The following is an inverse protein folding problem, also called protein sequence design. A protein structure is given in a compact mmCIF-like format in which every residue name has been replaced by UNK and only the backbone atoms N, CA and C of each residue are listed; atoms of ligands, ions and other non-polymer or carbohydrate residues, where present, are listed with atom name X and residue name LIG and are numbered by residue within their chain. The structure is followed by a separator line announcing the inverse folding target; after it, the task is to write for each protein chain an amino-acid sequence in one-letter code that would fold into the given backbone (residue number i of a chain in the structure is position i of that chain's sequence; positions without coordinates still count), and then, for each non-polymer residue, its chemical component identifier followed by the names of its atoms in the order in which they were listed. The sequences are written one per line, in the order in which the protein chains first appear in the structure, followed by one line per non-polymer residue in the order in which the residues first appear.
data_IF_973287899479
#
_entry.id   IF_973287899479
#
_cell.length_a   1.000
_cell.length_b   1.000
_cell.length_c   1.000
_cell.angle_alpha   90.00
_cell.angle_beta   90.00
_cell.angle_gamma   90.00
#
_symmetry.space_group_name_H-M   'P 1'
#
loop_
_entity.id
_entity.type
_entity.pdbx_description
1 polymer ?
#
# COMPACT_ATOMS: atom_id res chain seq x y z
N UNK A 1 3.94 15.25 12.34
CA UNK A 1 3.90 13.96 12.84
C UNK A 1 3.33 13.98 14.25
N UNK A 2 2.74 13.08 14.65
CA UNK A 2 1.51 12.71 15.71
C UNK A 2 2.28 11.73 16.64
N UNK A 3 2.91 12.21 18.15
CA UNK A 3 3.25 12.01 18.81
C UNK A 3 2.96 12.46 20.00
N UNK A 4 2.84 11.68 21.38
CA UNK A 4 2.76 12.51 22.79
C UNK A 4 4.09 13.22 23.29
N UNK A 5 5.31 12.32 23.34
CA UNK A 5 6.75 12.64 23.84
C UNK A 5 7.33 13.60 22.77
N UNK A 6 7.51 14.93 23.33
CA UNK A 6 8.23 16.07 22.93
C UNK A 6 9.89 15.98 22.48
N UNK A 7 10.18 15.17 23.15
CA UNK A 7 11.91 15.01 22.76
C UNK A 7 11.75 13.57 21.51
N UNK A 8 10.74 12.58 21.35
CA UNK A 8 10.61 12.02 20.46
C UNK A 8 10.49 12.81 18.95
N UNK A 9 9.49 13.40 19.28
CA UNK A 9 8.76 14.66 18.09
C UNK A 9 10.59 14.88 17.48
N UNK A 10 11.31 15.58 18.31
CA UNK A 10 12.11 16.62 17.91
C UNK A 10 13.49 15.29 16.99
N UNK A 11 13.52 14.00 17.35
CA UNK A 11 14.32 13.23 16.57
C UNK A 11 13.51 12.90 15.41
N UNK A 12 12.56 12.64 15.21
CA UNK A 12 11.95 12.22 14.46
C UNK A 12 11.69 13.63 13.25
N UNK A 13 11.34 14.70 13.60
CA UNK A 13 11.86 15.93 12.72
C UNK A 13 13.33 15.85 12.08
N UNK A 14 14.35 15.38 12.92
CA UNK A 14 15.76 15.77 12.70
C UNK A 14 16.03 14.40 11.75
N UNK A 15 15.35 13.58 12.03
CA UNK A 15 15.72 12.32 11.15
C UNK A 15 14.76 12.58 9.55
N UNK A 16 13.72 13.08 9.22
CA UNK A 16 13.54 13.32 8.25
C UNK A 16 14.07 14.70 7.42
N UNK A 17 14.27 15.63 8.63
CA UNK A 17 15.32 16.73 8.00
C UNK A 17 16.64 15.90 6.99
N UNK A 18 17.56 15.13 7.72
CA UNK A 18 18.16 14.59 7.51
C UNK A 18 18.21 13.84 6.32
N UNK A 19 17.20 13.62 5.97
CA UNK A 19 16.81 13.03 4.57
C UNK A 19 17.33 13.66 3.11
N UNK A 20 16.09 15.21 3.59
CA UNK A 20 16.74 16.26 2.52
C UNK A 20 15.39 16.56 1.62
N UNK A 21 14.49 16.17 2.46
CA UNK A 21 12.89 16.49 2.17
C UNK A 21 12.67 17.98 1.24
N UNK A 22 13.35 18.64 2.27
CA UNK A 22 13.23 20.19 2.19
C UNK A 22 13.36 20.80 0.19
N UNK A 23 14.39 20.29 0.17
CA UNK A 23 14.73 20.32 -1.20
C UNK A 23 14.05 19.65 -2.44
N UNK A 24 12.82 19.52 -2.02
CA UNK A 24 11.01 18.51 -2.69
C UNK A 24 10.26 19.11 -2.57
N UNK A 25 10.20 20.60 -1.78
CA UNK A 25 9.45 21.67 -1.09
C UNK A 25 8.38 20.73 -0.29
N UNK A 26 8.95 19.99 1.09
CA UNK A 26 7.98 19.66 1.73
C UNK A 26 8.13 20.19 2.88
N UNK A 27 7.06 20.64 3.72
CA UNK A 27 7.35 21.19 5.39
C UNK A 27 7.42 20.16 6.30
N UNK A 28 7.73 19.61 7.31
CA UNK A 28 7.99 19.12 7.94
C UNK A 28 7.08 19.78 9.34
N UNK A 29 5.70 19.35 9.58
CA UNK A 29 5.49 20.27 10.88
C UNK A 29 5.17 18.74 11.86
N UNK A 30 5.15 19.32 13.20
CA UNK A 30 4.76 19.06 14.52
C UNK A 30 3.21 19.64 14.74
N UNK A 31 2.58 18.28 14.99
CA UNK A 31 1.69 18.88 15.80
C UNK A 31 1.41 18.62 17.24
N UNK A 32 1.23 19.81 17.43
CA UNK A 32 1.35 20.46 19.38
C UNK A 32 0.46 19.69 19.56
N UNK A 33 0.26 18.90 20.96
CA UNK A 33 -0.63 18.81 21.32
C UNK A 33 -2.53 19.48 21.63
N UNK A 34 -2.45 21.01 21.58
CA UNK A 34 -3.58 21.81 21.52
C UNK A 34 -3.74 21.45 20.23
N UNK A 35 -3.42 21.13 18.94
CA UNK A 35 -4.11 21.62 17.87
C UNK A 35 -4.17 20.10 17.67
N UNK A 36 -3.65 18.81 18.18
CA UNK A 36 -4.12 17.50 18.14
C UNK A 36 -5.64 17.62 18.69
N UNK A 37 -5.38 18.20 19.85
CA UNK A 37 -6.77 18.64 20.74
C UNK A 37 -8.14 19.02 19.79
N UNK A 38 -7.88 20.25 19.06
CA UNK A 38 -8.50 20.90 17.79
C UNK A 38 -8.74 20.04 17.16
N UNK A 39 -8.09 19.61 15.89
CA UNK A 39 -8.22 18.54 15.11
C UNK A 39 -9.19 17.51 15.49
N UNK A 40 -9.15 16.53 16.51
CA UNK A 40 -9.78 15.60 17.12
C UNK A 40 -11.39 15.90 17.67
N UNK A 41 -11.51 17.32 17.82
CA UNK A 41 -12.99 17.81 18.33
C UNK A 41 -13.98 17.88 16.90
N UNK A 42 -13.06 18.71 16.18
CA UNK A 42 -13.69 18.77 14.40
C UNK A 42 -13.77 17.72 14.15
N UNK A 43 -12.59 16.77 14.01
CA UNK A 43 -13.14 15.53 13.29
C UNK A 43 -14.49 14.96 14.03
N UNK A 44 -14.53 14.35 14.89
CA UNK A 44 -15.76 14.14 15.75
C UNK A 44 -16.99 14.50 15.80
N UNK A 45 -16.97 16.10 15.31
CA UNK A 45 -18.13 17.00 14.92
C UNK A 45 -18.66 16.51 13.64
N UNK A 46 -17.59 16.42 12.98
CA UNK A 46 -17.43 15.51 10.89
C UNK A 46 -18.51 14.57 11.65
N UNK A 47 -17.76 13.27 12.00
CA UNK A 47 -18.12 12.29 12.63
C UNK A 47 -19.71 12.56 13.06
N UNK A 48 -20.15 13.05 14.02
CA UNK A 48 -21.15 13.55 14.41
C UNK A 48 -22.33 13.81 13.36
N UNK A 49 -21.80 14.84 12.54
CA UNK A 49 -22.59 15.49 11.16
C UNK A 49 -22.79 13.69 10.26
N UNK A 50 -21.91 13.56 9.76
CA UNK A 50 -21.53 12.48 8.85
C UNK A 50 -22.56 11.04 9.25
N UNK A 51 -22.42 10.83 10.86
CA UNK A 51 -23.55 9.80 11.20
C UNK A 51 -25.00 10.22 10.77
N UNK A 52 -25.76 11.18 10.81
CA UNK A 52 -26.65 12.36 11.01
C UNK A 52 -26.92 12.62 9.11
N UNK A 53 -25.89 12.64 8.56
CA UNK A 53 -26.32 13.45 7.02
C UNK A 53 -25.64 12.57 5.79
N UNK A 54 -24.70 11.53 6.35
CA UNK A 54 -24.69 10.82 5.41
C UNK A 54 -22.82 11.43 4.70
N UNK A 55 -22.69 12.88 5.18
CA UNK A 55 -21.87 13.28 4.71
C UNK A 55 -21.23 14.36 5.76
N UNK A 56 -20.00 15.04 5.37
CA UNK A 56 -19.74 16.02 6.32
C UNK A 56 -19.72 16.98 5.88
N UNK A 57 -19.14 18.49 6.42
CA UNK A 57 -18.87 19.45 5.87
C UNK A 57 -17.47 20.36 6.22
N UNK A 58 -16.90 21.15 5.31
CA UNK A 58 -15.85 21.12 5.41
C UNK A 58 -15.47 23.35 5.82
N UNK A 59 -16.36 23.34 6.81
CA UNK A 59 -16.71 24.90 6.96
C UNK A 59 -15.49 24.76 8.13
N UNK A 60 -15.66 24.51 9.22
CA UNK A 60 -14.58 24.16 10.46
C UNK A 60 -12.93 23.84 9.31
N UNK A 61 -12.15 23.95 9.57
CA UNK A 61 -11.07 24.02 8.59
C UNK A 61 -10.24 22.92 9.74
N UNK A 62 -9.78 21.78 9.35
CA UNK A 62 -9.30 20.90 10.49
C UNK A 62 -7.78 21.06 10.78
N UNK A 63 -6.78 20.83 11.23
CA UNK A 63 -5.69 21.04 11.22
C UNK A 63 -4.84 20.21 10.41
N UNK A 64 -5.51 19.05 9.82
CA UNK A 64 -4.86 17.70 9.26
C UNK A 64 -5.63 18.06 7.48
N UNK A 65 -6.40 18.85 7.11
CA UNK A 65 -7.37 18.78 5.82
C UNK A 65 -5.89 18.75 5.03
N UNK A 66 -5.21 20.35 4.68
CA UNK A 66 -3.92 20.38 3.91
C UNK A 66 -2.55 19.08 4.35
N UNK A 67 -2.68 18.59 5.34
CA UNK A 67 -1.76 17.43 5.63
C UNK A 67 -1.46 16.62 4.33
N UNK A 68 -0.80 16.67 3.74
CA UNK A 68 0.26 15.60 2.64
C UNK A 68 0.43 14.50 2.86
N UNK A 69 1.12 14.24 4.01
CA UNK A 69 1.41 12.52 4.86
C UNK A 69 1.01 13.29 6.12
N UNK A 70 0.42 12.11 6.62
CA UNK A 70 0.32 11.56 8.18
C UNK A 70 1.19 10.69 8.59
N UNK A 71 1.80 11.43 9.49
CA UNK A 71 2.87 9.79 10.63
C UNK A 71 2.20 9.91 11.69
N UNK A 72 2.10 9.02 12.30
CA UNK A 72 1.26 8.80 13.36
C UNK A 72 2.33 7.60 14.16
N UNK A 73 2.99 8.22 15.64
CA UNK A 73 3.72 6.88 16.23
C UNK A 73 2.63 5.79 16.76
N UNK A 74 2.68 4.73 17.22
CA UNK A 74 1.76 3.90 17.95
C UNK A 74 1.84 3.83 19.54
N UNK A 75 2.75 4.80 19.93
CA UNK A 75 2.99 4.71 21.66
C UNK A 75 2.43 6.28 21.50
N UNK A 76 0.76 6.45 21.49
CA UNK A 76 0.59 7.40 22.18
C UNK A 76 -0.46 7.77 23.46
N UNK A 77 0.24 7.01 24.16
CA UNK A 77 -0.27 6.37 25.72
C UNK A 77 -0.14 7.80 26.83
N UNK A 78 0.52 8.36 26.25
CA UNK A 78 0.71 9.64 27.74
C UNK A 78 -0.40 10.83 27.42
N UNK A 79 -0.59 10.89 25.97
CA UNK A 79 -1.42 12.62 25.33
C UNK A 79 -2.95 12.24 25.79
N UNK A 80 -3.52 11.01 25.80
CA UNK A 80 -4.93 10.53 26.34
C UNK A 80 -5.09 10.68 27.52
N UNK A 81 -4.55 9.83 28.25
CA UNK A 81 -4.57 9.13 29.55
C UNK A 81 -5.28 10.70 30.49
N UNK A 82 -4.50 12.44 30.00
CA UNK A 82 -4.60 13.44 30.51
C UNK A 82 -6.26 13.79 30.17
N UNK A 83 -6.61 13.26 28.95
CA UNK A 83 -7.58 13.97 28.22
C UNK A 83 -9.00 13.47 28.05
N UNK A 84 -9.20 12.43 28.31
CA UNK A 84 -10.31 11.66 27.85
C UNK A 84 -10.78 11.07 26.97
N UNK A 85 -10.20 11.48 25.82
CA UNK A 85 -9.94 11.47 24.28
C UNK A 85 -9.28 10.19 23.59
N UNK A 86 -9.94 8.96 23.19
CA UNK A 86 -9.57 7.85 22.86
C UNK A 86 -8.34 7.15 23.29
N UNK A 87 -7.74 5.86 23.14
CA UNK A 87 -7.42 4.92 23.22
C UNK A 87 -6.19 4.20 22.19
N UNK A 88 -5.92 4.73 20.77
CA UNK A 88 -5.05 4.11 20.05
C UNK A 88 -4.60 4.73 18.88
N UNK A 89 -3.34 4.52 18.37
CA UNK A 89 -2.85 4.99 16.93
C UNK A 89 -3.97 5.15 15.83
N UNK A 90 -4.42 3.91 15.90
CA UNK A 90 -5.24 2.94 14.74
C UNK A 90 -6.62 3.77 15.21
N UNK A 91 -7.04 4.26 15.88
CA UNK A 91 -8.47 4.97 16.17
C UNK A 91 -8.37 6.25 15.78
N UNK A 92 -6.80 6.99 15.83
CA UNK A 92 -6.36 8.49 15.34
C UNK A 92 -6.54 8.19 13.68
N UNK A 93 -5.90 7.34 13.02
CA UNK A 93 -5.64 6.67 11.50
C UNK A 93 -7.49 6.85 11.22
N UNK A 94 -8.38 6.28 11.73
CA UNK A 94 -9.28 5.86 11.93
C UNK A 94 -10.25 7.54 11.35
N UNK A 95 -9.86 8.14 11.93
CA UNK A 95 -10.45 9.48 12.34
C UNK A 95 -9.64 10.32 11.30
N UNK A 96 -8.80 10.24 11.19
CA UNK A 96 -8.27 11.05 10.28
C UNK A 96 -8.29 10.74 8.76
N UNK A 97 -8.72 9.09 8.39
CA UNK A 97 -8.98 8.89 6.84
C UNK A 97 -10.43 9.47 7.05
N UNK A 98 -11.21 9.14 7.22
CA UNK A 98 -12.83 9.24 7.41
C UNK A 98 -13.06 10.87 7.29
N UNK A 99 -12.74 11.54 8.19
CA UNK A 99 -13.22 12.78 8.65
C UNK A 99 -12.47 13.71 8.81
N UNK A 100 -10.85 13.63 7.94
CA UNK A 100 -9.89 14.96 7.21
C UNK A 100 -9.91 15.01 6.13
N UNK A 101 -9.10 15.67 5.36
CA UNK A 101 -8.85 15.39 4.02
C UNK A 101 -7.27 15.13 3.74
N UNK A 102 -6.58 14.55 4.85
CA UNK A 102 -5.13 14.41 4.87
C UNK A 102 -5.02 13.08 4.10
N UNK A 103 -3.82 12.98 2.86
CA UNK A 103 -3.47 12.00 2.29
C UNK A 103 -3.03 11.05 2.60
N UNK A 104 -2.21 10.27 2.20
CA UNK A 104 -1.59 8.96 3.16
C UNK A 104 -1.26 8.87 4.46
N UNK A 105 -1.49 7.65 5.33
CA UNK A 105 -1.38 7.91 6.24
C UNK A 105 -0.28 7.06 6.80
N UNK A 106 0.78 6.72 7.29
CA UNK A 106 1.55 6.42 8.18
C UNK A 106 1.72 5.75 9.52
N UNK A 107 1.28 4.55 9.85
CA UNK A 107 1.92 4.21 11.48
C UNK A 107 3.17 4.29 11.80
N UNK A 108 3.42 4.70 12.75
CA UNK A 108 5.14 4.13 13.17
C UNK A 108 5.29 3.05 13.95
N UNK A 109 6.41 2.64 14.59
CA UNK A 109 6.76 1.39 15.82
C UNK A 109 4.92 0.69 15.74
N UNK A 110 4.58 0.07 15.59
CA UNK A 110 3.53 -0.40 16.12
C UNK A 110 4.11 -2.07 15.80
N UNK A 111 5.11 -2.50 15.46
CA UNK A 111 5.51 -4.29 15.75
C UNK A 111 7.09 -4.10 15.84
N UNK A 112 8.00 -2.90 15.25
CA UNK A 112 9.42 -3.23 15.67
C UNK A 112 9.47 -1.86 15.67
N UNK A 113 11.28 -1.33 15.50
CA UNK A 113 11.66 0.07 15.54
C UNK A 113 12.29 0.06 13.72
N UNK A 114 12.58 -1.27 13.48
CA UNK A 114 13.36 -1.48 11.97
C UNK A 114 12.96 -2.98 11.34
N UNK A 115 10.98 -3.00 11.22
CA UNK A 115 10.69 -3.88 10.71
C UNK A 115 11.08 -4.52 9.12
N UNK A 116 10.88 -5.57 9.20
CA UNK A 116 10.27 -6.35 7.25
C UNK A 116 9.50 -7.28 7.57
N UNK A 117 8.20 -7.23 6.86
CA UNK A 117 6.80 -7.80 7.14
C UNK A 117 7.33 -9.25 5.91
N UNK A 118 7.55 -10.14 6.79
CA UNK A 118 7.64 -12.08 5.98
C UNK A 118 6.32 -11.94 5.60
N UNK A 119 5.13 -11.57 6.03
CA UNK A 119 3.75 -11.75 5.02
C UNK A 119 3.99 -11.32 4.03
N UNK A 120 4.29 -10.06 3.69
CA UNK A 120 4.42 -9.42 1.98
C UNK A 120 2.91 -8.99 2.09
N UNK A 121 1.27 -9.16 2.84
CA UNK A 121 0.75 -8.90 3.02
C UNK A 121 -0.33 -8.09 4.03
N UNK A 122 0.79 -7.37 4.80
CA UNK A 122 0.21 -6.69 6.04
C UNK A 122 -0.72 -7.76 6.72
N UNK A 123 -0.75 -8.94 6.90
CA UNK A 123 -1.46 -10.06 7.52
C UNK A 123 -1.21 -10.22 9.00
N UNK A 124 0.59 -9.53 9.27
CA UNK A 124 0.36 -9.75 10.88
C UNK A 124 0.00 -8.49 11.92
N UNK A 125 -0.33 -9.19 12.92
CA UNK A 125 -0.51 -7.88 14.24
C UNK A 125 -1.79 -7.01 13.54
N UNK A 126 -2.57 -7.55 12.72
CA UNK A 126 -4.11 -6.14 12.04
C UNK A 126 -3.43 -5.31 11.58
N UNK A 127 -1.98 -5.46 10.76
CA UNK A 127 -1.55 -4.02 10.30
C UNK A 127 -2.11 -4.00 8.87
N UNK A 128 -3.42 -5.15 8.45
CA UNK A 128 -3.83 -4.58 7.02
C UNK A 128 -5.34 -4.02 7.36
N UNK A 129 -6.09 -4.77 8.64
CA UNK A 129 -7.38 -3.21 9.36
C UNK A 129 -7.51 -2.34 9.19
N UNK A 130 -5.68 -2.02 9.97
CA UNK A 130 -5.93 -0.50 10.69
C UNK A 130 -5.68 0.44 9.06
N UNK A 131 -6.56 1.85 9.63
CA UNK A 131 -7.09 3.21 8.82
C UNK A 131 -5.49 3.13 7.88
N UNK A 132 -4.24 2.90 8.48
CA UNK A 132 -3.03 3.40 7.76
C UNK A 132 -2.59 2.88 6.53
N UNK A 133 -2.46 3.32 5.62
CA UNK A 133 -1.81 3.21 4.17
C UNK A 133 -0.47 2.44 4.25
N UNK A 134 0.36 2.58 4.97
CA UNK A 134 1.33 2.05 5.17
C UNK A 134 1.88 1.94 6.80
N UNK A 135 2.84 0.91 7.09
CA UNK A 135 2.88 1.06 8.84
C UNK A 135 4.83 0.85 8.63
N UNK A 136 5.66 1.52 9.36
CA UNK A 136 7.26 1.36 9.56
C UNK A 136 7.65 1.74 10.75
N UNK A 137 8.99 0.88 11.10
CA UNK A 137 9.61 1.74 12.58
C UNK A 137 9.86 2.94 12.09
N UNK A 138 10.60 3.63 13.50
CA UNK A 138 11.26 5.02 13.45
C UNK A 138 13.04 4.86 12.96
N UNK A 139 13.42 3.37 12.93
CA UNK A 139 15.04 3.87 11.74
C UNK A 139 14.32 3.61 10.31
N UNK A 140 13.26 3.15 9.98
CA UNK A 140 13.27 3.39 8.73
C UNK A 140 12.80 4.68 7.63
N UNK A 141 11.90 5.72 9.04
CA UNK A 141 11.55 7.05 8.79
C UNK A 141 12.87 8.08 7.90
N UNK A 142 14.30 7.75 8.18
CA UNK A 142 15.19 7.86 7.60
C UNK A 142 15.02 7.90 6.30
N UNK A 143 14.85 6.93 6.12
CA UNK A 143 15.32 6.00 4.83
C UNK A 143 15.19 6.97 3.28
N UNK A 144 16.13 7.31 2.87
CA UNK A 144 15.86 7.86 1.77
C UNK A 144 15.25 6.90 0.43
N UNK A 145 15.27 6.21 0.42
CA UNK A 145 14.38 5.38 -0.46
C UNK A 145 12.98 4.98 -0.72
N UNK A 146 12.22 5.06 0.49
CA UNK A 146 10.68 5.42 1.52
C UNK A 146 10.74 7.03 0.89
N UNK A 147 11.47 8.14 0.71
CA UNK A 147 11.33 9.30 0.54
C UNK A 147 11.60 9.76 -1.10
N UNK A 148 12.21 8.79 -1.70
CA UNK A 148 12.96 8.87 -2.86
C UNK A 148 13.88 10.03 -3.01
N UNK A 149 14.53 9.94 -2.27
CA UNK A 149 15.49 11.20 -2.32
C UNK A 149 17.22 10.17 -2.66
N UNK A 150 17.79 10.73 -3.11
CA UNK A 150 18.90 9.72 -3.61
C UNK A 150 19.05 8.74 -4.65
N UNK A 151 19.79 8.41 -5.22
CA UNK A 151 20.00 7.26 -5.99
C UNK A 151 19.60 5.98 -5.69
N UNK A 152 19.34 4.81 -6.55
CA UNK A 152 19.11 3.46 -5.97
C UNK A 152 20.35 2.64 -4.83
N UNK A 153 21.37 3.27 -5.34
CA UNK A 153 22.63 2.93 -4.66
C UNK A 153 22.85 2.86 -3.19
N UNK A 154 22.25 4.04 -2.95
CA UNK A 154 22.95 4.60 -1.85
C UNK A 154 22.16 3.51 -0.24
N UNK A 155 21.11 2.67 -0.13
CA UNK A 155 20.59 2.52 1.28
C UNK A 155 20.61 1.23 0.31
N UNK A 156 20.83 0.02 1.70
CA UNK A 156 21.01 -1.27 1.54
C UNK A 156 19.38 -2.23 1.51
N UNK A 157 19.03 -1.52 3.04
CA UNK A 157 17.86 -1.72 3.28
C UNK A 157 16.22 -1.15 2.00
N UNK A 158 16.10 -1.97 1.28
CA UNK A 158 14.98 -1.29 0.47
C UNK A 158 13.90 -2.12 0.44
N UNK A 159 12.55 -2.49 1.21
CA UNK A 159 11.34 -3.38 0.58
C UNK A 159 10.60 -3.29 -0.40
N UNK A 160 10.45 -4.16 -0.88
CA UNK A 160 9.95 -3.87 -2.63
C UNK A 160 8.64 -3.72 -2.20
N UNK A 161 7.84 -3.74 -1.48
CA UNK A 161 6.41 -3.48 -1.17
C UNK A 161 6.12 -2.02 -0.87
N UNK A 162 7.72 -1.16 -0.82
CA UNK A 162 7.64 0.80 -0.03
C UNK A 162 6.84 0.90 -1.42
N UNK A 163 6.04 2.07 -1.22
CA UNK A 163 6.03 3.12 -2.11
C UNK A 163 6.63 3.65 -2.16
N UNK A 164 7.20 4.88 -3.16
CA UNK A 164 7.81 6.11 -2.69
C UNK A 164 6.96 7.30 -2.38
N UNK A 165 6.97 7.85 -1.03
CA UNK A 165 5.71 8.31 -0.18
C UNK A 165 5.38 9.79 -0.86
N UNK A 166 5.99 10.43 -1.66
CA UNK A 166 5.61 11.66 -2.48
C UNK A 166 4.86 11.09 -3.70
N UNK A 167 5.48 10.45 -4.56
CA UNK A 167 4.81 9.95 -5.71
C UNK A 167 3.69 9.38 -5.30
N UNK A 168 3.45 8.44 -4.14
CA UNK A 168 1.70 7.54 -3.72
C UNK A 168 0.96 9.06 -3.29
N UNK A 169 1.43 9.81 -2.72
CA UNK A 169 0.23 11.36 -2.47
C UNK A 169 -0.14 11.78 -3.84
N UNK A 170 0.71 11.75 -4.85
CA UNK A 170 -0.13 12.70 -6.13
C UNK A 170 -0.58 11.15 -6.78
N UNK A 171 -0.43 10.20 -6.86
CA UNK A 171 -1.54 8.89 -7.14
C UNK A 171 -2.82 8.62 -6.39
N UNK A 172 -2.46 8.87 -4.97
CA UNK A 172 -3.87 8.55 -4.57
C UNK A 172 -4.86 9.86 -4.11
N UNK A 173 -4.59 10.90 -5.01
CA UNK A 173 -5.01 12.15 -5.56
C UNK A 173 -6.03 11.64 -6.81
N UNK A 174 -5.45 10.90 -7.61
CA UNK A 174 -5.84 10.30 -9.22
C UNK A 174 -6.62 9.23 -8.20
N UNK A 175 -6.86 7.93 -7.50
CA UNK A 175 -7.54 7.36 -6.99
C UNK A 175 -9.11 7.83 -6.50
N UNK A 176 -8.74 8.96 -5.51
CA UNK A 176 -10.09 9.44 -5.26
C UNK A 176 -10.78 9.69 -6.32
N UNK A 177 -10.45 10.23 -7.45
CA UNK A 177 -11.34 10.85 -8.32
C UNK A 177 -11.58 9.94 -9.25
N UNK A 178 -10.84 8.46 -9.30
CA UNK A 178 -11.54 7.51 -9.72
C UNK A 178 -12.60 7.01 -8.93
N UNK A 179 -12.85 7.09 -8.05
CA UNK A 179 -13.68 6.70 -6.97
C UNK A 179 -14.99 7.60 -7.21
N UNK A 180 -14.50 8.85 -7.33
CA UNK A 180 -15.38 9.35 -7.50
C UNK A 180 -16.26 9.30 -8.55
N UNK A 181 -15.77 9.67 -9.60
CA UNK A 181 -16.74 8.64 -10.89
C UNK A 181 -17.22 7.22 -11.31
N UNK A 182 -16.43 6.16 -10.42
CA UNK A 182 -16.74 4.74 -9.84
C UNK A 182 -18.34 5.05 -8.92
N UNK A 183 -18.31 5.58 -8.74
CA UNK A 183 -19.35 5.76 -7.07
C UNK A 183 -20.58 6.35 -8.23
N UNK A 184 -20.07 7.86 -8.35
CA UNK A 184 -21.50 8.31 -9.82
C UNK A 184 -22.34 7.20 -10.52
N UNK A 185 -21.51 6.35 -11.09
CA UNK A 185 -21.53 5.10 -11.93
C UNK A 185 -22.08 4.06 -11.70
N UNK A 186 -22.07 3.41 -10.36
CA UNK A 186 -22.57 2.31 -9.71
C UNK A 186 -21.52 1.44 -10.20
N UNK A 187 -20.18 1.84 -10.59
CA UNK A 187 -19.25 0.87 -11.07
C UNK A 187 -18.88 -0.33 -10.69
N UNK A 188 -18.66 -1.50 -11.43
CA UNK A 188 -18.41 -3.01 -10.68
C UNK A 188 -16.98 -2.92 -10.45
N UNK A 189 -16.24 -3.05 -9.57
CA UNK A 189 -14.61 -3.41 -9.37
C UNK A 189 -13.98 -4.48 -10.11
N UNK A 190 -14.56 -5.60 -10.41
CA UNK A 190 -13.90 -6.34 -11.60
C UNK A 190 -13.61 -5.70 -12.52
N UNK A 191 -14.87 -5.31 -12.97
CA UNK A 191 -14.91 -4.18 -14.42
C UNK A 191 -13.84 -3.38 -14.33
N UNK A 192 -14.31 -2.11 -13.41
CA UNK A 192 -13.18 -1.39 -12.99
C UNK A 192 -11.77 -1.74 -13.00
N UNK A 193 -11.04 -2.61 -12.68
CA UNK A 193 -9.87 -3.62 -12.45
C UNK A 193 -9.34 -4.27 -13.64
N UNK A 194 -10.35 -4.77 -14.61
CA UNK A 194 -10.27 -5.42 -15.58
C UNK A 194 -9.94 -6.86 -15.27
N UNK A 195 -10.13 -7.36 -13.80
CA UNK A 195 -10.19 -9.02 -13.42
C UNK A 195 -11.73 -10.06 -13.74
N UNK A 196 -12.37 -9.31 -14.86
CA UNK A 196 -13.61 -10.11 -14.92
C UNK A 196 -12.90 -11.71 -15.40
N UNK A 197 -12.32 -11.55 -16.55
CA UNK A 197 -11.72 -13.19 -16.30
C UNK A 197 -10.66 -13.48 -15.66
N UNK A 198 -10.81 -12.98 -14.43
CA UNK A 198 -9.42 -13.72 -13.47
C UNK A 198 -10.37 -13.71 -11.93
N UNK A 199 -11.51 -13.48 -12.16
CA UNK A 199 -12.56 -13.07 -10.75
C UNK A 199 -12.35 -13.93 -9.91
N UNK A 200 -13.45 -15.37 -10.17
CA UNK A 200 -13.37 -16.74 -9.90
C UNK A 200 -11.87 -17.40 -9.26
N UNK A 201 -11.26 -16.90 -9.78
CA UNK A 201 -9.36 -16.83 -9.46
C UNK A 201 -8.79 -16.39 -8.01
N UNK A 202 -9.70 -15.37 -7.62
CA UNK A 202 -8.99 -14.37 -6.52
C UNK A 202 -9.59 -15.13 -5.41
N UNK A 203 -8.50 -15.61 -4.56
CA UNK A 203 -9.22 -16.63 -2.86
C UNK A 203 -10.02 -15.86 -2.45
N UNK A 204 -11.13 -16.51 -1.92
CA UNK A 204 -12.17 -15.78 -1.36
C UNK A 204 -11.86 -15.55 -0.51
N UNK A 205 -10.97 -15.42 0.55
CA UNK A 205 -10.44 -14.60 1.80
C UNK A 205 -10.12 -13.24 1.16
N UNK A 206 -10.13 -13.06 0.03
CA UNK A 206 -9.43 -11.48 -0.59
C UNK A 206 -10.73 -11.26 -0.60
N UNK A 207 -11.51 -11.57 -1.20
CA UNK A 207 -12.75 -11.51 -2.31
C UNK A 207 -13.76 -10.63 -1.03
N UNK A 208 -13.98 -11.67 0.82
CA UNK A 208 -14.66 -10.97 1.76
C UNK A 208 -14.15 -10.16 1.90
N UNK A 209 -13.13 -9.42 1.74
CA UNK A 209 -12.57 -7.90 2.10
C UNK A 209 -13.32 -6.75 1.63
N UNK A 210 -14.56 -7.54 0.03
CA UNK A 210 -14.97 -6.63 -0.36
C UNK A 210 -16.14 -6.00 0.18
N UNK A 211 -17.20 -7.19 0.56
CA UNK A 211 -18.08 -7.13 1.71
C UNK A 211 -19.16 -7.99 1.41
N UNK A 212 -20.63 -8.32 1.12
CA UNK A 212 -20.99 -9.75 1.12
C UNK A 212 -20.70 -10.24 0.26
N UNK A 213 -20.45 -10.37 -1.51
CA UNK A 213 -20.37 -11.31 -2.14
C UNK A 213 -21.76 -11.04 -2.80
N UNK A 214 -22.30 -10.47 -2.38
CA UNK A 214 -23.50 -10.11 -3.56
C UNK A 214 -23.38 -10.06 -5.36
N UNK A 215 -22.78 -8.87 -4.65
CA UNK A 215 -22.42 -7.56 -6.12
C UNK A 215 -21.02 -7.03 -5.55
N UNK A 216 -19.84 -6.96 -6.31
CA UNK A 216 -18.55 -6.21 -6.09
C UNK A 216 -19.31 -4.83 -6.73
N UNK A 217 -19.59 -4.27 -6.32
CA UNK A 217 -19.56 -2.49 -6.90
C UNK A 217 -18.87 -1.45 -5.95
N UNK A 218 -18.09 -0.54 -6.06
CA UNK A 218 -17.96 0.66 -5.16
C UNK A 218 -18.45 0.84 -3.99
N UNK A 219 -19.86 1.06 -4.50
CA UNK A 219 -21.47 1.29 -3.71
C UNK A 219 -21.70 0.11 -2.65
N UNK A 220 -21.84 -1.03 -3.25
CA UNK A 220 -21.54 -2.31 -2.18
C UNK A 220 -20.40 -2.19 -1.33
N UNK A 221 -19.18 -2.18 -1.35
CA UNK A 221 -18.16 -2.29 -1.26
C UNK A 221 -18.39 -1.27 0.57
N UNK A 222 -18.67 -0.13 0.15
CA UNK A 222 -19.19 1.27 1.29
C UNK A 222 -20.12 0.57 2.47
N UNK A 223 -21.15 0.00 1.38
CA UNK A 223 -22.46 -0.47 2.20
C UNK A 223 -22.29 -1.63 2.92
N UNK A 224 -21.31 -2.75 2.82
CA UNK A 224 -21.39 -3.77 3.70
C UNK A 224 -19.90 -4.73 3.99
N UNK A 225 -18.94 -4.20 3.28
CA UNK A 225 -17.60 -4.58 3.93
C UNK A 225 -17.34 -3.32 5.37
N UNK A 226 -16.75 -4.19 5.86
CA UNK A 226 -16.53 -3.51 7.63
C UNK A 226 -15.19 -3.39 7.52
N UNK A 227 -14.18 -3.49 6.58
CA UNK A 227 -13.18 -2.95 5.91
C UNK A 227 -12.90 -0.90 5.53
N UNK A 228 -14.43 -0.96 5.13
CA UNK A 228 -14.71 0.67 4.89
C UNK A 228 -14.88 1.45 5.68
N UNK A 229 -15.91 1.01 6.39
CA UNK A 229 -16.39 1.42 7.94
C UNK A 229 -16.71 0.96 8.49
N UNK A 230 -16.59 1.25 9.98
CA UNK A 230 -17.43 0.68 11.19
C UNK A 230 -18.87 0.61 11.06
N UNK A 231 -19.68 -0.17 11.63
CA UNK A 231 -21.11 -0.92 11.03
C UNK A 231 -21.95 0.95 11.79
N UNK A 232 -21.97 1.81 12.99
CA UNK A 232 -22.17 2.95 13.67
C UNK A 232 -22.09 3.76 12.35
N UNK A 233 -20.72 4.22 11.50
CA UNK A 233 -20.80 5.00 10.76
C UNK A 233 -21.52 4.63 9.45
N UNK A 234 -21.65 3.79 9.17
CA UNK A 234 -21.66 2.74 7.94
C UNK A 234 -23.36 3.21 7.79
N UNK A 235 -24.27 2.95 8.87
CA UNK A 235 -25.42 2.49 9.19
C UNK A 235 -26.04 4.13 8.25
N UNK A 236 -25.78 4.97 8.16
CA UNK A 236 -26.56 6.27 7.15
C UNK A 236 -26.46 6.03 6.08
N UNK A 237 -25.63 4.87 5.64
CA UNK A 237 -25.23 4.72 3.71
C UNK A 237 -26.09 3.65 3.42
N UNK A 238 -27.04 2.80 4.57
CA UNK A 238 -27.27 1.34 4.11
C UNK A 238 -28.38 1.19 3.07
N UNK A 239 -29.27 1.92 3.10
CA UNK A 239 -30.56 1.69 2.95
C UNK A 239 -30.71 2.92 1.16
N UNK A 240 -29.97 3.55 0.93
CA UNK A 240 -29.69 4.72 0.15
C UNK A 240 -29.59 3.28 -1.60
N UNK A 241 -30.21 4.24 -2.19
CA UNK A 241 -29.76 3.63 -3.89
C UNK A 241 -28.39 4.17 -4.62
N UNK A 242 -28.52 5.50 -4.65
CA UNK A 242 -27.93 6.30 -5.01
C UNK A 242 -27.23 7.10 -3.92
N UNK A 243 -25.59 8.02 -4.00
CA UNK A 243 -25.30 8.83 -3.33
C UNK A 243 -25.14 10.31 -3.84
N UNK A 244 -25.53 11.04 -3.18
CA UNK A 244 -24.99 12.74 -3.46
C UNK A 244 -23.86 12.86 -3.62
N UNK A 245 -23.54 13.98 -4.51
CA UNK A 245 -22.24 14.54 -4.62
C UNK A 245 -22.02 14.64 -3.29
N UNK A 246 -22.21 15.29 -2.09
CA UNK A 246 -21.15 15.40 -0.85
C UNK A 246 -21.19 14.17 -0.75
N UNK A 247 -22.10 13.56 -0.24
CA UNK A 247 -21.81 12.01 0.50
C UNK A 247 -20.54 11.56 -0.60
N UNK A 248 -20.38 11.50 -2.08
CA UNK A 248 -19.67 11.04 -2.45
C UNK A 248 -18.04 11.72 -2.16
N UNK A 249 -18.07 12.87 -2.23
CA UNK A 249 -16.70 13.78 -2.02
C UNK A 249 -16.27 13.14 -0.64
N UNK A 250 -17.13 12.93 0.15
CA UNK A 250 -16.62 13.05 1.75
C UNK A 250 -16.22 11.56 2.07
N UNK A 251 -16.71 10.09 0.78
CA UNK A 251 -16.63 8.65 1.30
C UNK A 251 -15.50 8.12 0.36
N UNK A 252 -15.38 9.13 -1.10
CA UNK A 252 -14.28 8.47 -1.70
C UNK A 252 -13.04 8.10 -1.67
N UNK A 253 -12.27 9.23 -0.07
CA UNK A 253 -11.10 8.84 -0.10
C UNK A 253 -10.95 7.90 0.82
N UNK A 254 -11.89 7.08 1.53
CA UNK A 254 -12.08 6.01 2.36
C UNK A 254 -11.78 4.74 1.52
N UNK A 255 -12.78 4.72 0.47
CA UNK A 255 -12.72 3.35 -0.35
C UNK A 255 -11.31 3.70 -1.50
N UNK A 256 -11.17 5.00 -1.92
CA UNK A 256 -9.92 5.06 -2.15
C UNK A 256 -8.24 4.27 -1.74
N UNK A 257 -8.32 4.79 -0.51
CA UNK A 257 -7.48 4.02 0.65
C UNK A 257 -7.50 2.35 0.98
N UNK A 258 -8.53 2.64 0.87
CA UNK A 258 -9.17 0.59 1.25
C UNK A 258 -8.88 -0.08 -0.33
N UNK A 259 -9.35 0.52 -1.32
CA UNK A 259 -9.04 -0.62 -2.70
C UNK A 259 -7.71 -1.03 -3.11
N UNK A 260 -7.02 0.62 -2.81
CA UNK A 260 -5.82 0.60 -3.14
C UNK A 260 -4.82 -0.59 -1.89
N UNK A 261 -5.12 -0.62 -0.40
CA UNK A 261 -4.46 -1.63 0.11
C UNK A 261 -4.68 -2.69 0.04
N UNK A 262 -6.00 -3.17 -0.45
CA UNK A 262 -6.44 -4.79 -0.90
C UNK A 262 -5.90 -5.16 -1.73
N UNK A 263 -5.62 -3.86 -2.97
CA UNK A 263 -4.82 -4.22 -4.61
C UNK A 263 -3.35 -4.51 -4.06
N UNK A 264 -2.80 -3.62 -3.61
CA UNK A 264 -1.26 -3.46 -3.06
C UNK A 264 -0.80 -4.87 -2.73
N UNK A 265 -1.80 -4.89 -1.02
CA UNK A 265 -1.43 -5.59 0.02
C UNK A 265 -2.20 -7.07 0.04
N UNK A 266 -2.96 -7.65 -0.49
CA UNK A 266 -3.78 -9.04 -0.61
C UNK A 266 -3.99 -9.01 -2.28
N UNK A 267 -4.07 -8.75 -3.15
CA UNK A 267 -4.21 -8.98 -4.31
C UNK A 267 -2.77 -9.41 -5.47
N UNK A 268 -1.73 -8.26 -5.35
CA UNK A 268 -0.67 -8.19 -5.93
C UNK A 268 0.67 -9.49 -5.26
N UNK A 269 0.67 -9.64 -3.73
CA UNK A 269 1.30 -10.37 -3.36
C UNK A 269 1.34 -11.97 -3.35
N UNK A 270 -0.20 -12.55 -3.91
CA UNK A 270 -0.55 -13.65 -4.51
C UNK A 270 0.47 -13.92 -5.67
N UNK A 271 0.37 -12.74 -6.70
CA UNK A 271 1.17 -13.75 -8.26
C UNK A 271 0.23 -13.89 -8.46
N UNK A 272 -1.09 -14.27 -8.65
CA UNK A 272 -1.97 -15.02 -9.60
C UNK A 272 -2.70 -14.69 -10.64
N UNK A 273 -2.95 -13.55 -9.71
CA UNK A 273 -3.82 -12.46 -10.82
C UNK A 273 -2.85 -11.24 -11.29
N UNK A 274 -2.43 -10.51 -10.54
CA UNK A 274 -1.65 -9.79 -10.92
C UNK A 274 0.46 -10.14 -10.43
N UNK A 275 1.25 -9.75 -11.29
CA UNK A 275 2.24 -10.53 -11.55
C UNK A 275 3.61 -9.03 -11.40
N UNK A 276 4.59 -8.90 -10.69
CA UNK A 276 5.35 -7.30 -11.17
C UNK A 276 6.74 -7.63 -11.70
N UNK A 277 7.39 -6.63 -12.05
CA UNK A 277 8.21 -6.53 -12.73
C UNK A 277 9.41 -7.77 -12.59
N UNK A 278 10.01 -7.68 -11.92
CA UNK A 278 11.17 -8.67 -11.18
C UNK A 278 10.50 -10.24 -10.63
N UNK A 279 9.10 -10.00 -10.25
CA UNK A 279 8.79 -11.51 -10.15
C UNK A 279 8.52 -12.47 -11.69
N UNK A 280 7.85 -11.63 -12.75
CA UNK A 280 7.94 -11.63 -13.40
C UNK A 280 8.86 -12.43 -14.51
N UNK A 281 10.24 -11.45 -14.50
CA UNK A 281 11.90 -11.90 -15.09
C UNK A 281 12.32 -12.96 -14.48
N UNK A 282 12.07 -13.77 -13.53
CA UNK A 282 12.18 -14.71 -12.76
C UNK A 282 11.65 -16.11 -12.79
N UNK A 283 10.02 -15.52 -13.40
CA UNK A 283 9.47 -16.84 -14.00
C UNK A 283 9.68 -16.76 -15.54
N UNK A 284 9.86 -15.95 -16.21
CA UNK A 284 10.04 -15.86 -17.63
C UNK A 284 10.94 -15.26 -18.13
N UNK A 285 12.79 -15.91 -18.15
CA UNK A 285 14.06 -15.01 -18.06
C UNK A 285 13.99 -14.81 -19.68
N UNK A 286 13.03 -15.53 -20.65
CA UNK A 286 13.15 -15.03 -22.23
C UNK A 286 12.42 -13.59 -22.22
N UNK A 287 11.70 -13.16 -20.98
CA UNK A 287 11.13 -11.73 -21.22
C UNK A 287 12.13 -10.47 -21.05
N UNK A 288 13.51 -11.08 -20.29
CA UNK A 288 14.44 -9.80 -19.96
C UNK A 288 15.17 -9.87 -21.44
N UNK A 289 15.71 -8.35 -21.47
CA UNK A 289 16.48 -8.29 -22.86
C UNK A 289 18.02 -7.36 -22.63
N UNK A 290 18.96 -8.37 -23.00
CA UNK A 290 20.60 -7.66 -23.12
C UNK A 290 21.11 -9.27 -22.56
N UNK A 291 22.00 -9.19 -21.75
CA UNK A 291 23.25 -10.39 -21.06
C UNK A 291 22.27 -11.33 -19.54
N UNK A 292 21.82 -11.94 -19.67
CA UNK A 292 21.12 -12.56 -18.55
C UNK A 292 22.26 -13.10 -17.73
N UNK A 293 23.49 -13.71 -18.23
CA UNK A 293 24.29 -13.76 -17.43
C UNK A 293 24.72 -12.21 -15.48
N UNK A 294 24.10 -11.35 -16.40
CA UNK A 294 24.35 -9.68 -15.81
C UNK A 294 23.50 -9.44 -14.66
N UNK A 295 24.10 -9.74 -13.59
CA UNK A 295 22.54 -9.25 -12.63
C UNK A 295 21.95 -8.05 -12.63
N UNK A 296 23.30 -6.49 -13.75
CA UNK A 296 22.46 -5.37 -13.61
C UNK A 296 21.32 -5.67 -14.44
N UNK A 297 21.14 -6.67 -15.37
CA UNK A 297 19.97 -6.31 -16.52
C UNK A 297 18.93 -6.53 -15.77
N UNK A 298 18.78 -8.00 -14.27
CA UNK A 298 18.01 -7.93 -13.30
C UNK A 298 17.49 -6.93 -13.13
N UNK A 299 18.66 -6.44 -11.65
CA UNK A 299 18.29 -5.22 -11.59
C UNK A 299 17.64 -4.12 -11.99
N UNK A 300 17.58 -4.05 -13.02
CA UNK A 300 17.24 -3.29 -14.11
C UNK A 300 15.66 -2.92 -13.95
N UNK A 301 14.77 -4.07 -13.75
CA UNK A 301 13.51 -4.64 -13.53
C UNK A 301 12.62 -4.09 -12.55
N UNK A 302 13.41 -4.15 -11.30
CA UNK A 302 13.33 -3.36 -10.13
C UNK A 302 12.85 -1.99 -9.82
N UNK A 303 11.70 -1.70 -10.37
CA UNK A 303 11.55 -0.41 -10.37
C UNK A 303 9.75 0.34 -9.83
N UNK A 304 9.89 1.39 -9.46
CA UNK A 304 8.45 1.87 -8.76
C UNK A 304 7.69 3.31 -9.38
N UNK A 305 6.45 3.14 -9.48
CA UNK A 305 6.15 4.41 -9.87
C UNK A 305 6.56 4.67 -11.02
N UNK A 306 6.52 3.80 -11.80
CA UNK A 306 6.79 4.24 -13.27
C UNK A 306 5.76 3.36 -14.00
N UNK A 307 5.48 3.69 -15.25
CA UNK A 307 4.43 2.88 -15.98
C UNK A 307 5.73 1.78 -17.07
N UNK A 308 7.00 1.88 -16.95
CA UNK A 308 8.05 0.95 -17.80
C UNK A 308 8.60 0.12 -16.88
N UNK A 309 9.16 -1.21 -17.55
CA UNK A 309 10.11 -1.59 -16.71
C UNK A 309 11.72 -1.84 -17.44
N UNK A 310 12.15 -1.33 -17.12
CA UNK A 310 13.82 -1.49 -17.81
C UNK A 310 14.36 -2.82 -17.77
N UNK A 311 14.81 -3.18 -19.27
CA UNK A 311 14.76 -4.43 -19.89
C UNK A 311 14.08 -5.73 -20.11
N UNK A 312 12.82 -5.22 -19.50
CA UNK A 312 11.80 -6.11 -20.48
C UNK A 312 11.02 -6.12 -21.57
N UNK A 313 10.75 -6.91 -22.52
CA UNK A 313 10.35 -6.87 -23.51
C UNK A 313 9.08 -6.02 -23.57
N UNK A 314 8.64 -4.74 -23.73
CA UNK A 314 7.45 -4.33 -23.84
C UNK A 314 6.63 -4.32 -24.91
N UNK A 315 6.71 -4.83 -26.04
CA UNK A 315 6.35 -4.89 -27.22
C UNK A 315 5.48 -6.44 -26.78
N UNK A 316 5.59 -7.67 -26.21
CA UNK A 316 5.17 -8.66 -25.97
C UNK A 316 4.14 -8.41 -24.55
N UNK A 317 4.35 -7.84 -23.86
CA UNK A 317 3.76 -7.61 -22.68
C UNK A 317 2.63 -6.51 -22.81
N UNK A 318 2.40 -5.77 -23.79
CA UNK A 318 1.42 -4.70 -23.82
C UNK A 318 -0.01 -5.23 -23.48
N UNK A 319 -0.62 -6.09 -24.01
CA UNK A 319 -1.66 -6.46 -24.15
C UNK A 319 -2.02 -6.91 -23.15
N UNK A 320 -0.92 -8.00 -22.00
CA UNK A 320 -1.38 -8.20 -20.53
C UNK A 320 -1.37 -7.19 -18.91
N UNK A 321 -0.89 -5.61 -19.81
CA UNK A 321 -0.24 -4.99 -18.83
C UNK A 321 -1.63 -4.06 -17.92
N UNK A 322 -1.01 -4.19 -16.35
CA UNK A 322 -2.31 -3.38 -16.00
C UNK A 322 -2.33 -1.70 -15.89
N UNK A 323 -3.26 -1.55 -16.48
CA UNK A 323 -3.89 -0.20 -17.60
C UNK A 323 -3.71 0.87 -16.18
N UNK A 324 -4.13 0.77 -14.96
CA UNK A 324 -4.89 1.26 -13.60
C UNK A 324 -3.50 1.75 -12.79
N UNK A 325 -2.37 1.89 -13.31
CA UNK A 325 -0.47 2.02 -12.44
C UNK A 325 -0.75 3.05 -11.77
N UNK A 326 -1.58 3.75 -11.17
CA UNK A 326 -1.58 4.81 -10.21
C UNK A 326 -2.36 3.66 -8.92
N UNK A 327 -2.42 2.49 -9.06
CA UNK A 327 -3.55 2.30 -8.28
C UNK A 327 -2.23 1.39 -7.50
N UNK A 328 -1.58 1.23 -7.50
CA UNK A 328 0.04 0.19 -7.54
C UNK A 328 1.08 0.91 -7.62
N UNK A 329 1.98 0.71 -6.11
CA UNK A 329 3.23 1.05 -6.52
C UNK A 329 4.49 0.74 -7.51
N UNK A 330 4.09 -0.43 -8.43
CA UNK A 330 4.96 -0.41 -9.40
C UNK A 330 4.58 -0.95 -10.35
N UNK A 331 5.15 -1.78 -11.99
CA UNK A 331 4.43 -1.75 -12.62
C UNK A 331 3.96 -3.25 -13.01
N UNK A 332 2.92 -4.00 -13.06
CA UNK A 332 2.68 -5.55 -13.22
C UNK A 332 1.39 -5.39 -14.20
N UNK A 333 1.17 -7.23 -14.90
CA UNK A 333 0.78 -7.62 -15.74
C UNK A 333 -0.22 -8.55 -15.09
N UNK A 334 -1.68 -9.06 -15.90
CA UNK A 334 -2.39 -9.91 -15.62
C UNK A 334 -1.54 -11.14 -15.67
N UNK A 335 -1.30 -11.68 -14.63
CA UNK A 335 -0.56 -13.07 -15.12
C UNK A 335 -1.24 -14.04 -15.68
N UNK A 336 -2.47 -14.32 -16.18
CA UNK A 336 -3.16 -15.25 -16.70
C UNK A 336 -2.67 -14.92 -18.25
N UNK A 337 -2.86 -13.61 -18.36
CA UNK A 337 -2.54 -13.15 -19.71
C UNK A 337 -1.14 -13.49 -20.50
N UNK A 338 -0.33 -12.98 -19.18
CA UNK A 338 0.98 -13.43 -19.44
C UNK A 338 1.12 -14.82 -20.17
N UNK A 339 1.05 -15.99 -19.09
CA UNK A 339 1.10 -17.61 -18.80
C UNK A 339 0.70 -18.24 -20.11
N UNK A 340 -0.50 -17.52 -20.75
CA UNK A 340 -1.10 -18.00 -21.93
C UNK A 340 -0.71 -17.16 -23.24
N UNK A 341 0.33 -16.30 -23.56
CA UNK A 341 0.61 -16.02 -24.39
C UNK A 341 1.85 -16.81 -24.88
N UNK A 342 1.65 -17.37 -26.57
CA UNK A 342 2.62 -18.23 -26.68
C UNK A 342 3.64 -17.55 -27.80
N UNK A 343 3.62 -16.04 -27.58
CA UNK A 343 5.02 -15.24 -28.48
C UNK A 343 5.64 -15.30 -27.28
N UNK A 344 5.76 -15.30 -25.64
CA UNK A 344 6.69 -15.66 -24.69
C UNK A 344 7.29 -17.52 -25.06
N UNK A 345 8.82 -16.99 -25.06
CA UNK A 345 9.34 -18.45 -25.56
C UNK A 345 9.32 -19.02 -24.32
N UNK A 346 9.07 -18.83 -23.13
CA UNK A 346 9.08 -19.74 -22.00
C UNK A 346 7.42 -20.49 -21.95
N UNK A 347 6.81 -19.58 -21.95
CA UNK A 347 5.36 -20.01 -22.26
C UNK A 347 5.09 -21.51 -22.84
N UNK A 348 5.81 -21.12 -24.79
CA UNK A 348 5.49 -22.22 -25.75
C UNK A 348 6.53 -23.46 -25.61
N UNK A 349 7.62 -23.09 -24.74
CA UNK A 349 8.30 -24.15 -24.72
C UNK A 349 8.94 -24.07 -23.17
N UNK A 350 7.88 -24.69 -22.31
CA UNK A 350 8.53 -24.53 -20.67
C UNK A 350 9.23 -25.69 -20.39
N UNK A 351 10.13 -26.82 -21.12
CA UNK A 351 10.85 -27.41 -20.91
C UNK A 351 12.22 -27.21 -20.68
N UNK A 352 12.36 -25.71 -22.06
CA UNK A 352 13.65 -25.37 -22.52
C UNK A 352 14.07 -23.49 -21.56
N UNK A 353 13.15 -23.54 -20.33
CA UNK A 353 13.50 -22.65 -19.88
C UNK A 353 14.82 -22.06 -19.27
N UNK A 354 15.50 -21.01 -19.10
CA UNK A 354 16.63 -21.25 -19.10
C UNK A 354 16.87 -21.00 -17.33
N UNK A 355 18.02 -21.79 -17.09
CA UNK A 355 18.19 -21.90 -15.47
C UNK A 355 18.77 -20.39 -15.17
N UNK A 356 18.37 -19.63 -14.06
CA UNK A 356 18.68 -19.02 -13.64
C UNK A 356 19.67 -18.60 -12.28
N UNK A 357 20.90 -18.01 -12.15
CA UNK A 357 21.24 -18.21 -10.96
C UNK A 357 21.09 -17.36 -9.48
N UNK A 358 20.01 -16.41 -10.38
CA UNK A 358 19.38 -15.22 -9.66
C UNK A 358 18.18 -14.92 -8.65
N UNK A 359 18.01 -14.61 -8.04
CA UNK A 359 16.81 -14.93 -6.82
C UNK A 359 16.72 -13.55 -6.66
N UNK A 360 15.05 -12.68 -6.35
CA UNK A 360 14.82 -11.56 -6.51
C UNK A 360 14.70 -11.32 -4.87
N UNK A 361 15.41 -10.49 -4.23
CA UNK A 361 14.82 -10.26 -2.41
C UNK A 361 14.36 -9.36 -1.94
N UNK A 362 13.63 -9.96 -1.55
CA UNK A 362 11.91 -8.66 -1.02
C UNK A 362 12.41 -7.60 -0.15
N UNK A 363 13.85 -7.50 0.47
CA UNK A 363 13.99 -6.79 1.71
C UNK A 363 15.28 -6.04 0.93
N UNK A 364 15.78 -5.66 -0.19
CA UNK A 364 16.63 -5.04 -1.08
C UNK A 364 16.07 -4.82 -2.20
N UNK A 365 15.18 -5.19 -2.39
CA UNK A 365 14.40 -5.16 -4.07
C UNK A 365 15.18 -5.21 -4.75
N UNK A 366 16.33 -6.00 -4.86
CA UNK A 366 17.52 -6.43 -5.80
C UNK A 366 17.76 -7.83 -6.27
N UNK A 367 18.07 -8.69 -7.14
CA UNK A 367 18.55 -9.42 -7.89
C UNK A 367 19.73 -9.95 -7.10
N UNK A 368 20.38 -11.36 -6.48
CA UNK A 368 20.93 -11.35 -6.17
C UNK A 368 21.42 -13.14 -6.51
N UNK A 369 23.20 -13.54 -5.97
CA UNK A 369 23.36 -15.11 -6.59
C UNK A 369 22.37 -15.63 -5.18
N UNK A 370 21.85 -17.15 -5.12
CA UNK A 370 20.77 -17.70 -4.88
C UNK A 370 21.62 -18.18 -3.32
N UNK A 371 22.91 -18.21 -3.41
CA UNK A 371 23.34 -18.45 -2.20
C UNK A 371 23.87 -17.64 -1.48
N UNK A 372 23.32 -16.14 -1.81
CA UNK A 372 23.23 -14.96 -1.13
C UNK A 372 22.38 -14.93 -0.30
N UNK A 373 21.15 -15.50 -0.92
CA UNK A 373 19.74 -15.60 -0.29
C UNK A 373 19.23 -16.29 0.24
N UNK A 374 17.95 -16.24 1.88
CA UNK A 374 17.65 -17.37 2.50
C UNK A 374 16.15 -16.84 1.94
N UNK A 375 15.58 -18.01 1.56
CA UNK A 375 14.28 -18.58 1.75
C UNK A 375 13.27 -18.00 2.54
N UNK A 376 12.25 -17.76 2.32
CA UNK A 376 10.93 -17.83 3.38
C UNK A 376 9.48 -17.54 2.43
N UNK A 377 8.40 -17.93 3.48
CA UNK A 377 7.23 -18.06 2.81
C UNK A 377 6.43 -17.31 3.38
N UNK A 378 5.98 -16.43 2.49
CA UNK A 378 5.06 -15.35 2.44
C UNK A 378 3.86 -15.87 2.96
N UNK A 379 2.86 -14.68 3.50
CA UNK A 379 1.48 -15.35 3.77
C UNK A 379 0.33 -15.84 2.75
N UNK A 380 0.36 -16.06 1.78
CA UNK A 380 -0.37 -16.08 0.34
C UNK A 380 -0.65 -17.64 0.34
N UNK A 381 -1.86 -17.68 -0.14
CA UNK A 381 -2.51 -18.93 -0.52
C UNK A 381 -1.83 -19.57 -2.20
N UNK A 382 -0.99 -18.51 -2.98
CA UNK A 382 -0.34 -19.10 -4.02
C UNK A 382 0.62 -19.99 -4.32
N UNK A 383 1.01 -20.57 -4.84
CA UNK A 383 2.06 -21.72 -5.25
C UNK A 383 3.49 -20.94 -5.47
N UNK A 384 3.31 -19.36 -5.49
CA UNK A 384 3.97 -18.53 -5.27
C UNK A 384 4.45 -18.11 -3.98
N UNK A 385 4.64 -18.73 -2.65
CA UNK A 385 4.61 -18.47 -1.49
C UNK A 385 6.08 -18.29 -0.99
N UNK A 386 6.84 -19.25 -1.88
CA UNK A 386 8.25 -18.92 -1.62
C UNK A 386 8.89 -17.51 -1.98
N UNK A 387 9.26 -16.77 -1.26
CA UNK A 387 10.37 -15.83 -1.46
C UNK A 387 11.45 -15.65 -0.87
N UNK A 388 11.81 -14.61 -1.38
CA UNK A 388 13.56 -15.00 -0.98
C UNK A 388 13.83 -13.36 0.19
N UNK A 389 14.59 -12.77 0.87
CA UNK A 389 15.52 -12.43 1.77
C UNK A 389 16.69 -12.27 1.35
N UNK A 390 17.78 -10.90 1.31
CA UNK A 390 19.12 -11.11 1.73
C UNK A 390 19.54 -11.06 2.99
N UNK A 391 18.99 -11.13 4.04
CA UNK A 391 18.83 -11.31 5.62
C UNK A 391 19.87 -10.28 5.95
N UNK A 392 19.29 -8.61 5.82
CA UNK A 392 20.83 -7.46 6.80
C UNK A 392 20.53 -7.92 7.78
N UNK A 393 21.73 -6.87 8.53
CA UNK A 393 21.93 -6.91 10.09
C UNK A 393 21.38 -6.40 10.53
N UNK A 394 20.37 -6.01 11.91
CA UNK A 394 19.84 -5.21 12.48
C UNK A 394 18.97 -4.81 11.48
N UNK A 395 17.78 -5.81 10.58
CA UNK A 395 16.28 -5.78 10.40
C UNK A 395 15.67 -6.74 11.22
N UNK A 396 14.64 -6.18 11.46
CA UNK A 396 13.86 -6.85 12.85
C UNK A 396 12.81 -8.01 11.21
N UNK A 397 12.85 -9.47 11.17
CA UNK A 397 12.39 -9.76 10.10
C UNK A 397 10.97 -10.66 10.82
N UNK A 398 9.99 -10.34 10.52
CA UNK A 398 8.71 -10.61 11.23
C UNK A 398 7.52 -11.00 10.49
N UNK A 399 6.68 -12.01 11.00
CA UNK A 399 6.73 -13.02 12.05
C UNK A 399 7.93 -14.11 11.64
N UNK A 400 8.59 -14.39 12.79
CA UNK A 400 10.20 -15.19 12.66
C UNK A 400 10.24 -16.42 12.09
N UNK A 401 9.02 -17.18 12.91
CA UNK A 401 8.90 -18.56 11.97
C UNK A 401 8.51 -18.48 10.33
N UNK A 402 8.28 -17.67 9.66
CA UNK A 402 8.61 -17.88 8.26
C UNK A 402 9.74 -17.92 7.76
N UNK A 403 10.85 -18.27 8.33
CA UNK A 403 12.10 -18.69 8.26
C UNK A 403 12.57 -20.05 8.54
N UNK A 404 11.39 -20.42 9.01
CA UNK A 404 12.17 -21.79 9.81
C UNK A 404 11.87 -22.62 8.57
N UNK A 405 12.15 -22.86 7.36
CA UNK A 405 12.11 -23.42 6.47
C UNK A 405 13.07 -24.82 6.53
#
# INVERSE_FOLDING_TARGET
MFDDERKQRNIFVKQLQGVGLSKQNYDIDLLEPEAIKEAFGTMLERQTQFRKDGFWEAETKNPLDDVDILVIDNELRDLFNEKGIFTSADEVAYMARCFSTCGPIIIMNRIAHHPFDLTLNQSFEGQFESFSDLEIGQRQLSSRTLWGVGGKAQEKFHPWYWPILPEWRGEFKKRVDDVKNALSKVTSIPDFFGFRESWEWIPRGILQRLGSGREYTFLEFLRTSSFVLPPKDRAVLHDKVELDERTIESVSRIIAARLSKWLEWQVLPEMDILVDAPHLASRFPSLLEGNHTSIGVWNATAVRHTMEAPKLKASVLQKSRFLKMHWLSRPTWYWRKVMNDEKIPDVREPWNIEFVPFVFCEDTSSFVPEEQAKPFRAAVESPFATRYIKGLKGVDYLPPQRLAL
#
